data_IF_902756531106
#
_entry.id   IF_902756531106
#
_cell.length_a   1.000
_cell.length_b   1.000
_cell.length_c   1.000
_cell.angle_alpha   90.00
_cell.angle_beta   90.00
_cell.angle_gamma   90.00
#
_symmetry.space_group_name_H-M   'P 1'
#
loop_
_entity.id
_entity.type
_entity.pdbx_description
1 polymer ?
#
# COMPACT_ATOMS: atom_id res chain seq x y z
N UNK A 1 44.32 -13.85 -22.00
CA UNK A 1 43.75 -13.86 -20.15
C UNK A 1 43.02 -12.34 -20.16
N UNK A 2 42.54 -11.72 -21.00
CA UNK A 2 41.95 -10.18 -20.42
C UNK A 2 41.91 -9.91 -19.16
N UNK A 3 42.74 -9.59 -18.65
CA UNK A 3 42.95 -9.16 -17.09
C UNK A 3 42.42 -7.38 -17.40
N UNK A 4 40.96 -7.14 -17.37
CA UNK A 4 40.46 -6.25 -17.36
C UNK A 4 39.77 -5.68 -16.20
N UNK A 5 40.64 -4.46 -15.52
CA UNK A 5 40.34 -4.21 -14.11
C UNK A 5 39.23 -3.58 -14.17
N UNK A 6 38.50 -3.78 -13.19
CA UNK A 6 37.01 -3.06 -13.16
C UNK A 6 36.95 -1.64 -13.51
N UNK A 7 35.85 -1.07 -13.94
CA UNK A 7 35.68 0.04 -14.79
C UNK A 7 35.00 0.56 -13.72
N UNK A 8 35.67 1.97 -12.93
CA UNK A 8 34.46 2.53 -12.48
C UNK A 8 33.17 2.85 -12.62
N UNK A 9 32.43 2.70 -11.84
CA UNK A 9 30.83 2.62 -12.34
C UNK A 9 30.70 4.98 -12.02
N UNK A 10 30.22 4.82 -12.86
CA UNK A 10 29.72 6.54 -13.08
C UNK A 10 28.61 6.87 -11.82
N UNK A 11 28.76 7.81 -11.06
CA UNK A 11 28.05 7.65 -9.53
C UNK A 11 26.75 7.82 -10.09
N UNK A 12 26.22 8.79 -11.06
CA UNK A 12 24.75 8.71 -11.71
C UNK A 12 23.90 7.04 -11.64
N UNK A 13 24.62 6.35 -12.18
CA UNK A 13 24.39 4.79 -12.35
C UNK A 13 24.52 4.41 -10.79
N UNK A 14 25.16 4.45 -9.95
CA UNK A 14 25.26 3.85 -8.43
C UNK A 14 23.81 4.59 -8.00
N UNK A 15 23.13 5.96 -8.33
CA UNK A 15 21.83 5.90 -7.85
C UNK A 15 20.97 5.11 -7.78
N UNK A 16 20.70 5.37 -9.69
CA UNK A 16 20.11 4.42 -10.03
C UNK A 16 20.41 3.03 -9.43
N UNK A 17 20.99 2.53 -9.19
CA UNK A 17 21.01 1.07 -8.08
C UNK A 17 20.46 1.10 -7.31
N UNK A 18 20.64 2.43 -5.90
CA UNK A 18 20.30 2.86 -4.96
C UNK A 18 18.81 2.85 -5.06
N UNK A 19 18.15 3.38 -5.44
CA UNK A 19 16.70 3.89 -5.92
C UNK A 19 16.05 2.43 -6.61
N UNK A 20 16.68 1.62 -7.71
CA UNK A 20 16.08 0.05 -7.27
C UNK A 20 16.22 -1.06 -5.87
N UNK A 21 17.32 -0.63 -5.51
CA UNK A 21 17.32 -1.18 -4.19
C UNK A 21 16.28 -1.00 -3.16
N UNK A 22 16.26 0.27 -2.79
CA UNK A 22 14.66 0.94 -2.44
C UNK A 22 13.67 0.53 -2.90
N UNK A 23 13.06 0.61 -4.12
CA UNK A 23 11.79 -0.45 -4.88
C UNK A 23 11.98 -1.43 -4.52
N UNK A 24 12.80 -2.23 -4.90
CA UNK A 24 12.61 -3.97 -4.02
C UNK A 24 12.17 -3.74 -2.67
N UNK A 25 12.60 -2.85 -1.85
CA UNK A 25 12.54 -2.81 -0.43
C UNK A 25 11.39 -2.33 -0.37
N UNK A 26 10.96 -1.53 -0.42
CA UNK A 26 9.63 -1.13 -1.16
C UNK A 26 8.47 -2.31 -1.43
N UNK A 27 8.55 -3.13 -2.22
CA UNK A 27 7.85 -4.12 -2.34
C UNK A 27 7.72 -4.80 -0.88
N UNK A 28 9.18 -5.55 -0.77
CA UNK A 28 8.57 -6.38 0.11
C UNK A 28 8.04 -5.78 1.66
N UNK A 29 8.05 -4.73 1.97
CA UNK A 29 7.59 -4.47 2.64
C UNK A 29 6.03 -4.00 2.86
N UNK A 30 5.33 -3.45 1.45
CA UNK A 30 4.06 -3.52 0.98
C UNK A 30 3.89 -5.25 0.85
N UNK A 31 4.50 -6.48 0.62
CA UNK A 31 3.75 -7.29 0.66
C UNK A 31 4.30 -7.97 2.05
N UNK A 32 4.75 -7.90 2.99
CA UNK A 32 4.70 -7.78 4.63
C UNK A 32 3.94 -6.79 5.05
N UNK A 33 2.73 -6.17 4.90
CA UNK A 33 1.74 -5.11 5.25
C UNK A 33 2.64 -4.03 6.50
N UNK A 34 3.47 -4.12 5.99
CA UNK A 34 4.34 -2.76 6.92
C UNK A 34 4.81 -1.57 6.56
N UNK A 35 3.43 -0.73 6.83
CA UNK A 35 2.93 0.89 5.60
C UNK A 35 4.11 1.56 6.25
N UNK A 36 4.30 1.68 7.53
CA UNK A 36 5.44 2.34 8.00
C UNK A 36 6.96 2.60 7.64
N UNK A 37 7.02 1.38 7.35
CA UNK A 37 8.38 1.19 6.98
C UNK A 37 8.51 1.38 5.33
N UNK A 38 7.11 1.33 4.51
CA UNK A 38 6.95 1.75 3.74
C UNK A 38 6.86 3.38 2.83
N UNK A 39 6.43 4.04 3.99
CA UNK A 39 6.20 5.31 4.19
C UNK A 39 8.24 5.61 4.38
N UNK A 40 8.48 5.61 5.45
CA UNK A 40 10.39 5.81 5.47
C UNK A 40 11.23 5.52 4.26
N UNK A 41 10.60 4.33 3.56
CA UNK A 41 11.72 3.98 2.46
C UNK A 41 11.38 4.89 1.05
N UNK A 42 10.17 5.24 1.08
CA UNK A 42 9.13 6.01 0.06
C UNK A 42 9.96 7.98 0.56
N UNK A 43 10.00 8.17 1.43
CA UNK A 43 10.92 9.11 1.67
C UNK A 43 12.68 8.99 1.18
N UNK A 44 13.48 8.25 1.59
CA UNK A 44 14.56 7.82 1.39
C UNK A 44 14.60 7.66 -0.15
N UNK A 45 13.77 7.18 -1.03
CA UNK A 45 13.97 7.50 -2.40
C UNK A 45 13.22 8.82 -3.09
N UNK A 46 12.64 9.71 -2.69
CA UNK A 46 12.44 10.86 -3.08
C UNK A 46 13.86 11.75 -3.10
N UNK A 47 14.06 11.43 -1.82
CA UNK A 47 15.89 11.90 -1.25
C UNK A 47 16.96 11.31 -2.61
N UNK A 48 16.86 10.77 -2.89
CA UNK A 48 17.88 10.01 -4.07
C UNK A 48 17.33 10.40 -5.37
N UNK A 49 16.29 10.37 -5.77
CA UNK A 49 15.38 11.16 -7.25
C UNK A 49 16.47 12.36 -7.18
N UNK A 50 15.76 13.77 -5.94
CA UNK A 50 16.44 14.62 -5.90
C UNK A 50 17.88 14.81 -6.14
N UNK A 51 18.72 13.90 -6.07
CA UNK A 51 20.16 13.72 -6.11
C UNK A 51 20.33 13.59 -7.51
N UNK A 52 19.51 12.43 -8.41
CA UNK A 52 20.02 12.62 -9.54
C UNK A 52 19.80 13.53 -10.74
N UNK A 53 18.85 14.88 -10.32
CA UNK A 53 18.42 15.86 -10.70
C UNK A 53 19.35 16.62 -10.68
N UNK A 54 20.35 16.81 -9.08
CA UNK A 54 20.96 17.43 -9.41
C UNK A 54 22.35 17.52 -9.60
N UNK A 55 23.12 15.87 -10.42
CA UNK A 55 23.99 15.48 -11.12
C UNK A 55 23.96 15.86 -12.25
N UNK A 56 25.02 16.86 -12.79
CA UNK A 56 24.99 17.34 -14.33
C UNK A 56 26.11 16.22 -14.76
N UNK A 57 26.02 15.11 -14.59
CA UNK A 57 27.17 14.07 -15.18
C UNK A 57 26.21 13.39 -16.92
N UNK A 58 26.84 12.74 -18.14
CA UNK A 58 26.73 12.48 -19.10
C UNK A 58 27.16 10.99 -18.86
N UNK A 59 26.32 10.33 -19.64
CA UNK A 59 26.82 8.99 -19.43
C UNK A 59 27.68 8.19 -20.72
N UNK A 60 28.28 7.49 -20.55
CA UNK A 60 28.89 7.23 -21.66
C UNK A 60 28.03 6.01 -22.36
N UNK A 61 27.86 5.17 -23.53
CA UNK A 61 26.80 4.38 -24.44
C UNK A 61 26.49 3.13 -23.52
N UNK A 62 27.99 2.62 -22.48
CA UNK A 62 27.64 1.07 -21.77
C UNK A 62 26.77 1.87 -21.00
N UNK A 63 27.24 2.78 -19.93
CA UNK A 63 26.77 3.09 -18.52
C UNK A 63 25.38 3.76 -18.80
N UNK A 64 25.26 4.28 -19.54
CA UNK A 64 23.32 4.69 -20.67
C UNK A 64 22.73 3.51 -20.71
N UNK A 65 23.27 2.67 -21.64
CA UNK A 65 22.43 1.45 -21.94
C UNK A 65 22.03 0.92 -20.53
N UNK A 66 22.83 0.85 -19.52
CA UNK A 66 22.76 -0.11 -17.82
C UNK A 66 21.49 0.94 -17.09
N UNK A 67 21.90 2.28 -17.28
CA UNK A 67 21.30 2.88 -16.55
C UNK A 67 19.56 2.38 -17.22
N UNK A 68 19.24 2.76 -18.37
CA UNK A 68 18.28 1.99 -19.12
C UNK A 68 17.44 1.16 -18.48
N UNK A 69 18.27 0.02 -18.42
CA UNK A 69 18.10 -1.46 -18.15
C UNK A 69 17.37 -0.94 -16.67
N UNK A 70 18.27 -0.57 -15.59
CA UNK A 70 18.20 -0.25 -14.41
C UNK A 70 16.67 0.17 -14.25
N UNK A 71 16.72 1.68 -15.15
CA UNK A 71 15.06 2.13 -14.97
C UNK A 71 14.39 1.55 -15.16
N UNK A 72 14.02 0.88 -16.10
CA UNK A 72 13.24 -0.35 -16.71
C UNK A 72 12.82 -1.15 -15.73
N UNK A 73 13.81 -1.72 -14.93
CA UNK A 73 13.18 -2.42 -13.80
C UNK A 73 12.78 -1.54 -12.47
N UNK A 74 13.05 -0.55 -12.34
CA UNK A 74 12.49 0.45 -11.23
C UNK A 74 10.74 0.60 -11.63
N UNK A 75 10.47 1.05 -12.87
CA UNK A 75 9.42 0.76 -13.29
C UNK A 75 8.62 0.14 -13.05
N UNK A 76 9.03 -1.57 -13.08
CA UNK A 76 8.33 -3.19 -13.25
C UNK A 76 8.21 -3.00 -12.05
N UNK A 77 9.04 -2.58 -10.83
CA UNK A 77 8.47 -2.87 -9.37
C UNK A 77 7.78 -1.48 -9.19
N UNK A 78 7.65 -0.47 -9.07
CA UNK A 78 6.42 0.20 -9.61
C UNK A 78 5.33 -0.06 -9.35
N UNK A 79 4.83 -0.82 -10.66
CA UNK A 79 3.88 -1.47 -11.24
C UNK A 79 3.31 -2.52 -10.55
N UNK A 80 4.08 -2.95 -9.95
CA UNK A 80 3.63 -4.20 -9.25
C UNK A 80 3.38 -3.79 -8.04
N UNK A 81 4.35 -2.82 -7.34
CA UNK A 81 3.99 -2.79 -5.80
C UNK A 81 2.58 -2.08 -6.08
N UNK A 82 2.36 -1.15 -6.73
CA UNK A 82 0.81 -0.27 -7.32
C UNK A 82 0.11 -1.23 -6.89
N UNK A 83 0.04 -2.53 -7.90
CA UNK A 83 -1.16 -3.58 -8.25
C UNK A 83 -1.66 -4.16 -6.40
N UNK A 84 -0.53 -4.38 -5.84
CA UNK A 84 -0.40 -5.27 -4.62
C UNK A 84 -1.42 -4.34 -3.44
N UNK A 85 -1.14 -2.68 -3.64
CA UNK A 85 -1.59 -1.50 -2.51
C UNK A 85 -3.29 -1.40 -3.20
N UNK A 86 -3.41 -1.77 -4.48
CA UNK A 86 -4.50 -1.39 -4.83
C UNK A 86 -5.53 -2.29 -4.88
N UNK A 87 -5.04 -3.82 -4.66
CA UNK A 87 -6.33 -4.53 -4.37
C UNK A 87 -6.22 -4.67 -2.92
N UNK A 88 -4.94 -4.28 -1.96
CA UNK A 88 -5.57 -4.35 -0.44
C UNK A 88 -6.54 -2.79 -0.25
N UNK A 89 -6.72 -2.17 -0.74
CA UNK A 89 -7.45 -1.36 -0.88
C UNK A 89 -8.82 -1.21 -1.14
N UNK A 90 -9.03 -2.47 -2.53
CA UNK A 90 -10.00 -3.15 -2.53
C UNK A 90 -10.28 -3.81 -1.21
N UNK A 91 -9.67 -4.77 -1.19
CA UNK A 91 -10.37 -5.66 0.85
C UNK A 91 -10.61 -4.38 1.57
N UNK A 92 -10.18 -3.43 1.94
CA UNK A 92 -10.17 -2.59 2.97
C UNK A 92 -11.32 -1.66 2.46
N UNK A 93 -12.04 -1.66 1.14
CA UNK A 93 -13.35 -1.10 0.93
C UNK A 93 -14.54 -2.46 1.25
N UNK A 94 -14.21 -3.52 0.89
CA UNK A 94 -14.86 -4.68 1.42
C UNK A 94 -15.34 -4.61 2.76
N UNK A 95 -14.47 -4.62 3.71
CA UNK A 95 -14.48 -4.71 4.85
C UNK A 95 -15.27 -3.57 5.64
N UNK A 96 -14.98 -2.51 5.46
CA UNK A 96 -15.78 -1.27 5.55
C UNK A 96 -17.16 -1.22 5.12
N UNK A 97 -17.47 -1.77 4.11
CA UNK A 97 -18.87 -1.83 3.81
C UNK A 97 -19.54 -3.03 4.51
N UNK A 98 -19.04 -4.26 4.79
CA UNK A 98 -19.65 -4.89 5.88
C UNK A 98 -19.60 -5.16 7.41
N UNK A 99 -18.70 -3.59 7.77
CA UNK A 99 -18.94 -3.11 8.75
C UNK A 99 -19.93 -2.01 8.87
N UNK A 100 -20.42 -1.73 7.71
CA UNK A 100 -21.62 -0.34 8.04
C UNK A 100 -22.98 -1.22 7.58
N UNK A 101 -22.85 -3.02 7.19
CA UNK A 101 -23.86 -3.27 7.17
C UNK A 101 -24.13 -4.22 8.58
N UNK A 102 -23.41 -4.50 8.88
CA UNK A 102 -23.18 -4.95 10.65
C UNK A 102 -23.96 -3.95 11.35
N UNK A 103 -23.59 -2.42 11.37
CA UNK A 103 -24.14 -1.29 12.19
C UNK A 103 -25.47 -1.49 11.87
N UNK A 104 -25.92 -1.40 10.67
CA UNK A 104 -27.50 -1.17 10.32
C UNK A 104 -27.95 -2.47 10.35
N UNK A 105 -27.66 -3.37 10.81
CA UNK A 105 -28.69 -4.88 11.26
C UNK A 105 -28.58 -4.66 12.43
N UNK A 106 -27.85 -4.42 13.10
CA UNK A 106 -27.53 -4.21 14.89
C UNK A 106 -28.48 -3.40 15.17
N UNK A 107 -28.75 -1.97 14.44
CA UNK A 107 -29.70 -0.74 14.54
C UNK A 107 -30.59 -1.16 14.32
N UNK A 108 -31.40 -1.91 13.46
CA UNK A 108 -32.69 -2.30 13.15
C UNK A 108 -33.08 -3.44 14.31
N UNK A 109 -32.12 -4.51 14.73
CA UNK A 109 -32.45 -5.59 15.79
C UNK A 109 -32.63 -4.03 16.89
N UNK A 110 -32.37 -2.94 17.22
CA UNK A 110 -32.19 -2.53 18.77
C UNK A 110 -33.82 -1.58 18.31
N UNK A 111 -34.22 -1.15 17.44
CA UNK A 111 -35.34 -0.99 17.09
C UNK A 111 -36.39 -1.41 17.06
N UNK A 112 -36.60 -3.01 16.84
CA UNK A 112 -37.48 -4.03 16.62
C UNK A 112 -37.93 -4.38 18.09
N UNK A 113 -36.57 -4.37 19.38
CA UNK A 113 -37.20 -4.95 20.57
C UNK A 113 -37.11 -3.20 21.17
N UNK A 114 -36.72 -2.15 21.11
CA UNK A 114 -37.89 -1.01 21.70
C UNK A 114 -38.75 -1.17 21.51
N UNK A 115 -39.96 -1.61 20.25
CA UNK A 115 -40.81 -1.57 19.66
C UNK A 115 -41.97 -2.84 20.41
N UNK A 116 -41.11 -3.74 21.20
CA UNK A 116 -41.76 -4.94 22.11
C UNK A 116 -43.20 -4.15 23.08
N UNK A 117 -44.08 -4.87 22.92
CA UNK A 117 -45.82 -3.61 23.58
C UNK A 117 -45.05 -3.78 25.12
N UNK A 118 -44.73 -2.71 25.98
CA UNK A 118 -44.88 -2.77 27.01
C UNK A 118 -47.27 -3.37 27.45
N UNK A 119 -46.49 -4.67 28.07
CA UNK A 119 -47.53 -5.47 28.65
C UNK A 119 -48.75 -4.89 28.89
N UNK A 120 -50.31 -4.41 28.43
CA UNK A 120 -51.28 -3.96 28.63
C UNK A 120 -51.64 -4.42 30.10
N UNK A 121 -51.54 -4.07 31.41
CA UNK A 121 -52.14 -4.25 32.39
C UNK A 121 -53.45 -4.41 32.60
N UNK A 122 -53.67 -5.90 33.25
CA UNK A 122 -54.71 -5.75 34.59
C UNK A 122 -55.97 -5.92 33.29
N UNK A 123 -56.64 -7.35 33.01
CA UNK A 123 -57.75 -7.15 32.65
C UNK A 123 -58.15 -8.06 33.74
N UNK A 124 -59.31 -7.52 34.49
CA UNK A 124 -60.02 -7.95 35.18
C UNK A 124 -61.43 -9.22 35.06
N UNK A 125 -60.97 -10.00 35.63
CA UNK A 125 -61.75 -11.52 36.27
C UNK A 125 -63.12 -11.36 36.03
N UNK A 126 -64.29 -11.75 35.04
CA UNK A 126 -66.12 -11.48 35.74
C UNK A 126 -66.26 -12.47 36.74
N UNK A 127 -66.60 -11.85 37.78
CA UNK A 127 -66.81 -12.75 39.30
C UNK A 127 -68.00 -13.42 38.70
N UNK A 128 -67.90 -15.29 39.15
CA UNK A 128 -68.76 -15.87 39.05
C UNK A 128 -70.03 -15.39 39.80
N UNK A 129 -71.00 -16.17 39.31
CA UNK A 129 -72.54 -16.47 39.71
C UNK A 129 -73.04 -17.79 39.37
#
# INVERSE_FOLDING_TARGET
MSDAAPRPTAFRLGLFEAIRRTAEAQRAVVEADDLDSFYRLFEARERLLDKVDQIDQELDPVDRARATETLTAIMRLDQATERVLMSRIEQARGELTGLNLGRQAVAAYARTQAVAPSSPASASLPEFR
#
